data_IF_130139551222
#
_entry.id   IF_130139551222
#
_cell.length_a   1.000
_cell.length_b   1.000
_cell.length_c   1.000
_cell.angle_alpha   90.00
_cell.angle_beta   90.00
_cell.angle_gamma   90.00
#
_symmetry.space_group_name_H-M   'P 1'
#
loop_
_entity.id
_entity.type
_entity.pdbx_description
1 polymer ?
#
# COMPACT_ATOMS: atom_id res chain seq x y z
N UNK A 1 9.19 -3.68 -20.48
CA UNK A 1 8.49 -3.13 -19.39
C UNK A 1 9.66 -2.44 -18.41
N UNK A 2 9.17 -1.07 -17.57
CA UNK A 2 10.32 -0.57 -16.39
C UNK A 2 10.39 -1.48 -15.49
N UNK A 3 11.48 -1.72 -14.45
CA UNK A 3 11.70 -2.75 -13.80
C UNK A 3 11.15 -1.78 -12.26
N UNK A 4 10.92 -0.93 -12.15
CA UNK A 4 10.73 0.37 -11.38
C UNK A 4 9.69 1.23 -11.87
N UNK A 5 8.19 0.97 -10.75
CA UNK A 5 7.33 1.79 -10.81
C UNK A 5 7.41 2.37 -9.93
N UNK A 6 7.09 3.76 -9.99
CA UNK A 6 6.59 4.50 -8.71
C UNK A 6 5.12 5.59 -9.26
N UNK A 7 4.34 4.85 -8.21
CA UNK A 7 2.41 4.95 -8.55
C UNK A 7 2.26 5.91 -7.26
N UNK A 8 1.62 7.48 -7.96
CA UNK A 8 1.52 8.50 -6.94
C UNK A 8 0.34 8.86 -7.47
N UNK A 9 -0.19 8.38 -5.56
CA UNK A 9 -1.60 9.47 -5.72
C UNK A 9 -1.62 11.06 -5.15
N UNK A 10 -2.00 11.71 -6.29
CA UNK A 10 -2.45 12.97 -5.70
C UNK A 10 -3.46 13.64 -6.24
N UNK A 11 -3.87 14.92 -5.84
CA UNK A 11 -4.81 15.59 -6.03
C UNK A 11 -3.98 16.72 -6.97
N UNK A 12 -4.86 17.66 -7.68
CA UNK A 12 -4.02 18.54 -8.72
C UNK A 12 -3.07 19.87 -8.10
N UNK A 13 -3.78 19.78 -6.86
CA UNK A 13 -3.10 20.90 -5.63
C UNK A 13 -1.32 20.51 -4.68
N UNK A 14 -1.14 19.39 -5.47
CA UNK A 14 0.13 18.55 -4.64
C UNK A 14 0.92 19.17 -5.11
N UNK A 15 2.51 18.99 -4.80
CA UNK A 15 3.87 18.90 -5.73
C UNK A 15 3.93 17.54 -5.58
N UNK A 16 3.83 17.18 -7.19
CA UNK A 16 4.77 15.37 -7.32
C UNK A 16 5.72 15.81 -7.69
N UNK A 17 6.49 17.54 -8.93
CA UNK A 17 8.02 17.61 -8.49
C UNK A 17 8.93 17.40 -8.71
N UNK A 18 9.15 17.08 -7.12
CA UNK A 18 9.73 16.18 -5.98
C UNK A 18 10.30 14.56 -6.23
N UNK A 19 9.56 14.14 -7.16
CA UNK A 19 9.98 12.10 -7.65
C UNK A 19 11.16 12.56 -8.40
N UNK A 20 10.50 13.60 -9.29
CA UNK A 20 11.72 13.60 -10.92
C UNK A 20 12.88 14.19 -10.42
N UNK A 21 13.07 14.84 -9.77
CA UNK A 21 14.51 15.06 -8.81
C UNK A 21 15.32 14.08 -8.17
N UNK A 22 14.59 13.77 -7.52
CA UNK A 22 15.04 12.91 -5.97
C UNK A 22 14.67 10.71 -6.51
N UNK A 23 13.57 10.91 -7.33
CA UNK A 23 13.55 9.08 -7.69
C UNK A 23 13.62 9.59 -8.97
N UNK A 24 14.52 9.59 -9.62
CA UNK A 24 14.81 10.02 -11.54
C UNK A 24 14.78 8.64 -12.43
N UNK A 25 15.02 7.70 -11.58
CA UNK A 25 15.21 6.21 -11.67
C UNK A 25 14.38 5.67 -12.14
N UNK A 26 13.13 5.83 -11.38
CA UNK A 26 11.58 5.14 -10.88
C UNK A 26 10.79 6.09 -12.67
N UNK A 27 9.95 4.89 -13.06
CA UNK A 27 8.87 5.52 -13.60
C UNK A 27 7.92 5.91 -13.09
N UNK A 28 7.34 6.95 -13.66
CA UNK A 28 5.95 7.58 -12.29
C UNK A 28 4.86 7.20 -13.49
N UNK A 29 3.49 7.38 -12.32
CA UNK A 29 2.52 7.09 -12.78
C UNK A 29 1.26 7.90 -11.94
N UNK A 30 1.48 9.20 -11.88
CA UNK A 30 0.97 10.24 -11.58
C UNK A 30 -0.94 9.76 -11.57
N UNK A 31 -1.48 9.41 -10.32
CA UNK A 31 -2.48 9.37 -10.44
C UNK A 31 -3.50 10.83 -9.93
N UNK A 32 -4.16 11.52 -11.35
CA UNK A 32 -4.64 12.92 -10.36
C UNK A 32 -5.94 12.61 -10.03
N UNK A 33 -6.63 12.24 -8.64
CA UNK A 33 -7.79 11.65 -8.79
C UNK A 33 -9.06 12.61 -8.57
N UNK A 34 -8.89 13.97 -8.61
CA UNK A 34 -9.95 15.00 -8.62
C UNK A 34 -9.61 16.16 -9.80
N UNK A 35 -9.06 15.41 -11.04
CA UNK A 35 -9.16 16.05 -12.03
C UNK A 35 -9.66 15.04 -13.30
N UNK A 36 -11.27 15.15 -13.82
CA UNK A 36 -11.56 14.21 -14.71
C UNK A 36 -10.69 14.29 -15.74
N UNK A 37 -10.06 15.01 -16.35
CA UNK A 37 -9.51 15.72 -17.71
C UNK A 37 -8.06 14.98 -17.66
N UNK A 38 -7.16 14.63 -16.39
CA UNK A 38 -6.05 14.17 -16.18
C UNK A 38 -5.70 13.11 -17.16
N UNK A 39 -4.48 12.70 -17.42
CA UNK A 39 -3.92 11.26 -18.36
C UNK A 39 -4.17 10.20 -17.77
N UNK A 40 -3.87 9.94 -16.43
CA UNK A 40 -4.40 9.02 -15.21
C UNK A 40 -5.22 9.63 -14.12
N UNK A 41 -6.74 8.80 -14.31
CA UNK A 41 -7.47 9.58 -13.22
C UNK A 41 -8.16 8.08 -12.85
N UNK A 42 -9.06 7.94 -12.20
CA UNK A 42 -9.86 7.29 -11.13
C UNK A 42 -10.88 7.79 -11.74
N UNK A 43 -11.75 6.46 -11.95
CA UNK A 43 -13.39 6.88 -12.82
C UNK A 43 -14.24 7.22 -11.29
N UNK A 44 -13.82 6.32 -9.97
CA UNK A 44 -14.61 6.96 -8.88
C UNK A 44 -13.52 7.11 -8.03
N UNK A 45 -13.14 8.30 -7.28
CA UNK A 45 -12.57 8.15 -6.07
C UNK A 45 -13.14 7.88 -4.51
N UNK A 46 -13.23 6.47 -4.34
CA UNK A 46 -13.19 5.88 -3.34
C UNK A 46 -12.63 5.26 -2.43
N UNK A 47 -11.94 6.19 -1.12
CA UNK A 47 -11.31 5.34 -0.62
C UNK A 47 -9.96 5.90 -0.94
N UNK A 48 -9.67 6.79 -1.48
CA UNK A 48 -8.63 8.01 -1.75
C UNK A 48 -7.41 7.39 -2.32
N UNK A 49 -6.30 6.97 -2.09
CA UNK A 49 -4.86 6.57 -2.41
C UNK A 49 -5.34 4.83 -3.12
N UNK A 50 -5.95 3.96 -1.96
CA UNK A 50 -5.92 2.75 -1.85
C UNK A 50 -6.53 2.59 -3.28
N UNK A 51 -7.41 3.49 -3.88
CA UNK A 51 -8.27 3.20 -5.62
C UNK A 51 -7.75 3.31 -6.52
N UNK A 52 -6.47 4.22 -6.19
CA UNK A 52 -5.59 4.82 -7.05
C UNK A 52 -4.55 3.49 -7.20
N UNK A 53 -4.06 2.91 -6.11
CA UNK A 53 -2.94 1.72 -6.13
C UNK A 53 -3.81 0.08 -6.45
N UNK A 54 -5.47 0.23 -5.84
CA UNK A 54 -5.79 -0.75 -6.74
C UNK A 54 -6.35 -0.93 -8.20
N UNK A 55 -6.93 0.85 -8.89
CA UNK A 55 -6.65 0.31 -10.16
C UNK A 55 -5.41 0.24 -11.09
N UNK A 56 -4.52 0.70 -10.68
CA UNK A 56 -2.86 0.59 -11.33
C UNK A 56 -2.69 -0.47 -11.35
N UNK A 57 -2.75 -1.52 -10.06
CA UNK A 57 -2.74 -3.13 -10.21
C UNK A 57 -3.57 -4.23 -11.32
N UNK A 58 -5.13 -3.58 -11.25
CA UNK A 58 -5.98 -4.02 -12.32
C UNK A 58 -5.24 -3.56 -13.70
N UNK A 59 -5.26 -2.67 -14.22
CA UNK A 59 -4.96 -2.42 -15.30
C UNK A 59 -3.29 -2.24 -16.03
N UNK A 60 -2.42 -2.88 -14.96
CA UNK A 60 -1.41 -3.36 -15.50
C UNK A 60 -1.37 -5.02 -15.07
N UNK A 61 -2.50 -5.63 -14.99
CA UNK A 61 -2.26 -7.18 -13.97
C UNK A 61 -1.35 -7.81 -14.97
N UNK A 62 -1.87 -8.01 -16.16
CA UNK A 62 -0.58 -9.37 -17.18
C UNK A 62 0.44 -8.55 -17.04
N UNK A 63 0.99 -7.35 -16.88
CA UNK A 63 2.08 -7.15 -17.19
C UNK A 63 2.84 -5.84 -16.14
N UNK A 64 2.46 -6.16 -14.90
CA UNK A 64 3.05 -5.72 -13.60
C UNK A 64 4.30 -5.24 -13.45
N UNK A 65 5.27 -4.06 -13.19
CA UNK A 65 6.11 -4.28 -13.12
C UNK A 65 6.95 -5.08 -11.79
N UNK A 66 8.22 -5.39 -11.90
CA UNK A 66 8.80 -5.94 -10.87
C UNK A 66 9.03 -5.40 -9.39
N UNK A 67 9.55 -4.29 -9.45
CA UNK A 67 9.41 -3.22 -8.30
C UNK A 67 8.24 -2.26 -8.57
N UNK A 68 7.09 -2.16 -7.30
CA UNK A 68 6.19 -1.06 -7.73
C UNK A 68 6.41 -0.28 -6.59
N UNK A 69 6.71 0.89 -5.93
CA UNK A 69 6.47 1.92 -5.07
C UNK A 69 4.98 2.62 -5.40
N UNK A 70 3.77 2.67 -4.35
CA UNK A 70 3.03 3.40 -3.94
C UNK A 70 3.08 4.39 -2.92
N UNK A 71 3.14 5.58 -3.26
CA UNK A 71 2.78 7.08 -2.36
C UNK A 71 1.92 7.82 -3.01
N UNK A 72 1.57 8.77 -1.57
CA UNK A 72 1.24 9.46 -1.43
C UNK A 72 2.03 10.99 -2.41
N UNK A 73 1.04 11.88 -2.84
CA UNK A 73 2.17 13.01 -3.55
C UNK A 73 2.54 13.70 -2.83
N UNK A 74 2.56 14.22 -1.54
CA UNK A 74 3.10 15.09 -0.25
C UNK A 74 4.46 14.28 0.18
N UNK A 75 5.53 15.25 -0.16
CA UNK A 75 7.08 14.86 0.59
C UNK A 75 6.80 14.83 1.95
N UNK A 76 6.22 15.51 2.99
CA UNK A 76 6.07 15.75 4.32
C UNK A 76 4.46 15.04 4.72
N UNK A 77 4.74 14.03 5.34
CA UNK A 77 3.04 13.50 5.98
C UNK A 77 3.65 13.36 7.20
N UNK A 78 2.26 13.55 7.77
CA UNK A 78 2.26 12.62 9.44
C UNK A 78 2.31 11.39 9.80
N UNK A 79 2.14 10.84 8.59
CA UNK A 79 2.12 9.31 8.61
C UNK A 79 3.31 8.56 7.61
N UNK A 80 4.26 9.30 7.43
CA UNK A 80 5.85 9.20 7.19
C UNK A 80 6.75 8.95 8.53
N UNK A 81 7.15 7.63 8.39
CA UNK A 81 8.00 7.28 9.72
C UNK A 81 9.41 8.58 9.45
N UNK A 82 9.48 9.27 10.12
CA UNK A 82 10.32 9.94 9.90
C UNK A 82 10.03 11.28 11.07
N UNK A 83 11.18 11.96 11.87
CA UNK A 83 10.90 12.79 12.87
C UNK A 83 10.44 13.74 12.83
N UNK A 84 10.75 14.22 11.22
CA UNK A 84 10.72 15.53 10.05
C UNK A 84 9.41 14.97 9.53
N UNK A 85 8.60 13.89 9.46
CA UNK A 85 7.48 13.66 8.19
C UNK A 85 8.02 13.49 7.31
N UNK A 86 9.62 13.60 6.64
CA UNK A 86 10.03 13.42 5.00
C UNK A 86 9.88 11.97 5.31
N UNK A 87 9.44 11.82 3.97
CA UNK A 87 9.02 10.62 2.88
C UNK A 87 10.36 9.91 2.52
N UNK A 88 11.23 11.24 2.03
CA UNK A 88 12.49 11.17 1.13
C UNK A 88 13.53 10.48 1.73
N UNK A 89 13.42 10.49 3.19
CA UNK A 89 14.50 9.97 4.52
C UNK A 89 14.17 8.93 4.27
N UNK A 90 13.53 8.04 3.96
CA UNK A 90 12.89 6.70 4.29
C UNK A 90 13.18 6.21 2.69
N UNK A 91 12.63 7.12 1.73
CA UNK A 91 13.29 6.16 0.74
C UNK A 91 14.39 6.24 0.11
N UNK A 92 15.27 7.34 0.27
CA UNK A 92 16.92 6.83 0.49
C UNK A 92 17.24 6.02 1.24
N UNK A 93 16.62 5.56 2.03
CA UNK A 93 17.61 4.40 3.27
C UNK A 93 16.97 3.09 2.40
N UNK A 94 16.40 2.73 1.78
CA UNK A 94 15.09 1.90 1.09
C UNK A 94 16.08 0.95 0.16
N UNK A 95 16.21 0.02 0.03
CA UNK A 95 17.18 -1.17 -0.52
C UNK A 95 16.41 -2.26 -1.38
N UNK A 96 16.51 -2.22 -2.36
CA UNK A 96 15.42 -3.06 -3.52
C UNK A 96 15.73 -4.65 -2.99
N UNK A 97 17.03 -5.24 -3.01
CA UNK A 97 17.32 -6.32 -2.52
C UNK A 97 16.64 -7.07 -1.60
N UNK A 98 16.22 -5.92 -0.49
CA UNK A 98 15.59 -6.26 0.64
C UNK A 98 14.16 -6.64 0.29
N UNK A 99 13.49 -5.65 -0.49
CA UNK A 99 12.26 -6.05 -1.22
C UNK A 99 11.95 -7.26 -1.75
N UNK A 100 13.26 -7.66 -2.56
CA UNK A 100 12.90 -8.61 -3.33
C UNK A 100 13.25 -9.81 -2.56
N UNK A 101 13.66 -9.81 -1.16
CA UNK A 101 13.78 -10.75 -0.41
C UNK A 101 12.38 -10.52 0.47
N UNK A 102 11.92 -9.90 1.23
CA UNK A 102 10.15 -10.36 1.67
C UNK A 102 9.22 -9.73 0.94
N UNK A 103 9.22 -9.54 -0.49
CA UNK A 103 8.50 -9.47 -1.18
C UNK A 103 7.17 -8.54 -1.30
N UNK A 104 7.17 -8.09 -0.39
CA UNK A 104 6.15 -6.64 0.85
C UNK A 104 6.70 -6.01 1.56
N UNK A 105 6.88 -4.96 1.29
CA UNK A 105 7.16 -4.18 2.69
C UNK A 105 6.40 -2.78 3.04
N UNK A 106 6.27 -2.44 4.01
CA UNK A 106 5.54 -1.28 4.74
C UNK A 106 6.84 -0.02 4.51
N UNK A 107 6.64 1.09 4.65
CA UNK A 107 7.54 2.19 4.65
C UNK A 107 7.19 2.91 5.65
N UNK A 108 5.98 2.84 6.55
CA UNK A 108 5.99 2.96 7.89
C UNK A 108 6.41 2.41 9.00
N UNK A 109 7.30 1.98 9.93
CA UNK A 109 7.90 1.43 10.62
C UNK A 109 7.96 1.85 12.20
N UNK A 110 5.95 1.72 12.80
CA UNK A 110 6.23 2.56 14.23
C UNK A 110 5.67 1.68 14.99
N UNK A 111 5.66 1.46 16.34
CA UNK A 111 5.07 0.73 17.20
C UNK A 111 3.55 0.91 17.97
N UNK A 112 2.90 2.28 17.46
CA UNK A 112 2.07 2.54 17.54
C UNK A 112 0.61 2.48 16.85
N UNK A 113 0.87 2.16 15.77
CA UNK A 113 -0.31 2.18 14.72
C UNK A 113 0.44 0.64 13.74
N UNK A 114 -0.08 -0.52 13.57
CA UNK A 114 0.16 -1.35 12.86
C UNK A 114 0.92 -2.66 13.93
N UNK A 115 1.10 -2.74 14.94
CA UNK A 115 1.93 -3.80 15.80
C UNK A 115 1.50 -3.54 16.82
N UNK A 116 2.09 -4.80 17.87
CA UNK A 116 2.19 -6.22 16.90
C UNK A 116 1.18 -6.81 16.03
N UNK A 117 -0.35 -6.07 16.20
CA UNK A 117 -1.61 -6.58 15.62
C UNK A 117 -2.64 -5.35 15.11
N UNK A 118 -2.61 -5.09 13.96
CA UNK A 118 -3.74 -4.04 14.22
C UNK A 118 -5.15 -4.63 13.76
N UNK A 119 -5.11 -5.42 13.32
CA UNK A 119 -6.66 -5.98 12.95
C UNK A 119 -6.65 -7.54 13.44
N UNK A 120 -7.90 -8.09 14.04
CA UNK A 120 -7.82 -8.97 14.47
C UNK A 120 -9.35 -10.24 13.77
N UNK A 121 -9.25 -10.37 13.17
CA UNK A 121 -10.83 -10.20 12.18
C UNK A 121 -11.70 -11.03 12.83
N UNK A 122 -11.28 -12.75 13.68
CA UNK A 122 -11.96 -13.06 14.35
C UNK A 122 -12.90 -12.38 15.42
N UNK A 123 -11.90 -11.89 16.14
CA UNK A 123 -12.17 -10.94 17.13
C UNK A 123 -13.12 -9.91 17.08
N UNK A 124 -13.15 -8.51 16.23
CA UNK A 124 -13.09 -7.56 15.71
C UNK A 124 -14.04 -7.62 15.34
N UNK A 125 -15.02 -8.80 14.45
CA UNK A 125 -15.55 -8.84 13.74
C UNK A 125 -17.35 -9.08 14.73
N UNK A 126 -17.23 -9.17 15.61
CA UNK A 126 -18.33 -9.15 17.23
C UNK A 126 -18.47 -7.99 17.46
N UNK A 127 -17.29 -6.59 17.38
CA UNK A 127 -17.29 -5.48 18.19
C UNK A 127 -18.21 -4.28 17.63
N UNK A 128 -19.29 -4.00 17.30
CA UNK A 128 -20.61 -3.29 16.51
C UNK A 128 -20.20 -1.73 17.56
N UNK A 129 -19.71 -1.96 19.16
CA UNK A 129 -20.01 -0.56 19.43
C UNK A 129 -18.84 0.22 19.40
N UNK A 130 -18.09 0.67 18.72
CA UNK A 130 -17.16 1.88 18.57
C UNK A 130 -17.49 2.81 18.00
N UNK A 131 -17.63 4.02 18.12
CA UNK A 131 -18.40 5.12 17.60
C UNK A 131 -17.68 5.29 16.18
N UNK A 132 -16.21 5.39 16.11
CA UNK A 132 -15.47 4.97 14.56
C UNK A 132 -15.22 3.63 13.83
N UNK A 133 -15.43 3.85 12.75
CA UNK A 133 -15.38 2.82 11.81
C UNK A 133 -13.84 2.05 11.82
N UNK A 134 -13.71 0.88 12.38
CA UNK A 134 -12.11 0.70 12.66
C UNK A 134 -12.31 -0.67 11.18
N UNK A 135 -11.03 -0.51 10.43
CA UNK A 135 -11.54 -1.49 8.90
C UNK A 135 -11.16 -2.81 9.67
N UNK A 136 -11.36 -3.16 10.60
CA UNK A 136 -10.96 -4.76 11.21
C UNK A 136 -12.68 -5.66 11.59
N UNK A 137 -13.61 -4.62 11.55
CA UNK A 137 -14.86 -5.11 11.57
C UNK A 137 -15.41 -5.63 10.69
N UNK A 138 -14.98 -5.23 8.99
CA UNK A 138 -15.76 -5.42 7.78
C UNK A 138 -14.71 -6.32 7.07
N UNK A 139 -13.11 -6.67 7.86
CA UNK A 139 -12.18 -7.27 6.70
C UNK A 139 -12.42 -9.06 7.33
N UNK A 140 -13.31 -9.37 8.33
CA UNK A 140 -13.79 -10.69 7.79
C UNK A 140 -14.43 -11.16 7.17
N UNK A 141 -15.63 -10.58 6.64
CA UNK A 141 -16.63 -10.21 5.73
C UNK A 141 -16.17 -10.35 4.30
N UNK A 142 -15.20 -9.30 4.12
CA UNK A 142 -14.73 -8.85 2.87
C UNK A 142 -14.04 -9.85 1.95
N UNK A 143 -13.11 -10.58 3.14
CA UNK A 143 -11.99 -11.90 3.20
C UNK A 143 -12.87 -13.11 2.39
N UNK A 144 -13.57 -13.05 3.19
CA UNK A 144 -14.65 -14.23 3.19
C UNK A 144 -15.56 -14.72 2.10
N UNK A 145 -16.09 -12.93 1.19
CA UNK A 145 -16.08 -12.70 -0.09
C UNK A 145 -15.39 -13.07 -0.99
N UNK A 146 -14.00 -12.32 -1.20
CA UNK A 146 -13.21 -12.50 -2.37
C UNK A 146 -12.70 -13.67 -2.52
N UNK A 147 -12.72 -14.98 -0.63
CA UNK A 147 -11.84 -16.04 -0.69
C UNK A 147 -12.37 -17.37 -0.36
N UNK A 148 -13.73 -17.70 -0.91
CA UNK A 148 -14.42 -18.60 0.13
C UNK A 148 -13.85 -19.67 0.23
N UNK A 149 -12.57 -19.75 -0.52
CA UNK A 149 -11.98 -21.47 -0.29
C UNK A 149 -10.62 -21.15 0.49
N UNK A 150 -10.42 -20.22 0.91
CA UNK A 150 -9.13 -19.88 1.59
C UNK A 150 -9.28 -20.14 3.27
N UNK A 151 -8.16 -20.68 3.76
CA UNK A 151 -8.35 -20.69 5.68
C UNK A 151 -7.71 -19.06 5.93
N UNK A 152 -8.90 -18.84 6.35
CA UNK A 152 -8.72 -17.28 7.27
C UNK A 152 -7.67 -16.78 8.16
N UNK A 153 -7.00 -16.29 8.14
CA UNK A 153 -5.99 -15.78 8.95
C UNK A 153 -6.22 -15.43 10.44
N UNK A 154 -5.71 -15.51 11.27
CA UNK A 154 -6.05 -15.60 12.60
C UNK A 154 -5.56 -14.33 13.34
N UNK A 155 -4.62 -12.96 12.40
CA UNK A 155 -4.13 -12.03 13.26
C UNK A 155 -3.53 -11.55 11.45
N UNK A 156 -3.98 -10.33 11.32
CA UNK A 156 -3.12 -9.36 10.39
C UNK A 156 -2.53 -8.44 10.60
N UNK A 157 -1.27 -8.25 10.54
CA UNK A 157 -0.52 -6.58 10.22
C UNK A 157 -0.94 -6.09 9.34
N UNK A 158 -2.14 -5.18 9.64
CA UNK A 158 -2.64 -4.18 8.61
C UNK A 158 -1.75 -2.67 8.99
N UNK A 159 -0.26 -2.30 8.11
CA UNK A 159 -0.04 -1.14 8.61
C UNK A 159 -1.04 -0.45 7.71
N UNK A 160 -1.17 0.91 8.14
CA UNK A 160 -2.15 1.97 7.98
C UNK A 160 -2.07 2.06 6.47
N UNK A 161 -2.46 2.27 5.51
CA UNK A 161 -2.31 1.73 3.81
C UNK A 161 -2.36 3.21 3.06
N UNK A 162 -0.97 3.69 3.02
CA UNK A 162 -0.67 4.94 1.89
C UNK A 162 0.94 5.09 1.43
N UNK A 163 1.55 4.41 1.87
CA UNK A 163 2.87 3.81 1.01
C UNK A 163 3.57 2.51 1.14
N UNK A 164 3.43 1.89 0.13
CA UNK A 164 3.29 0.43 0.05
C UNK A 164 4.62 0.19 -0.82
N UNK A 165 5.25 -0.78 -1.14
CA UNK A 165 6.18 -1.49 -1.99
C UNK A 165 5.49 -2.88 -2.27
N UNK A 166 5.73 -3.27 -3.54
CA UNK A 166 5.20 -4.64 -3.69
C UNK A 166 6.04 -5.46 -4.94
N UNK A 167 6.16 -6.72 -4.85
CA UNK A 167 7.09 -7.18 -5.74
C UNK A 167 6.02 -8.59 -6.90
N UNK A 168 6.50 -8.21 -7.79
CA UNK A 168 5.24 -9.20 -8.27
C UNK A 168 5.62 -11.21 -8.64
N UNK A 169 6.97 -11.16 -8.48
CA UNK A 169 7.24 -12.42 -8.83
C UNK A 169 7.21 -13.64 -7.91
N UNK A 170 6.97 -12.72 -6.21
CA UNK A 170 6.95 -13.77 -5.05
C UNK A 170 5.20 -13.59 -4.58
N UNK A 171 4.56 -12.41 -4.92
CA UNK A 171 3.20 -12.24 -4.24
C UNK A 171 2.13 -13.03 -5.10
N UNK A 172 2.55 -13.19 -6.32
CA UNK A 172 1.52 -13.67 -7.26
C UNK A 172 1.74 -14.75 -7.79
N UNK A 173 2.81 -15.77 -7.90
CA UNK A 173 3.36 -17.33 -7.91
C UNK A 173 2.73 -17.55 -7.34
N UNK A 174 3.38 -17.51 -5.67
CA UNK A 174 2.25 -18.55 -4.71
C UNK A 174 1.28 -18.44 -4.49
N UNK A 175 0.72 -20.11 -4.74
CA UNK A 175 -0.86 -20.35 -4.41
C UNK A 175 -0.90 -19.86 -2.83
N UNK A 176 -2.29 -19.52 -2.74
CA UNK A 176 -2.68 -18.72 -1.49
C UNK A 176 -2.00 -19.40 -0.07
N UNK A 177 -1.83 -20.42 -0.10
CA UNK A 177 -1.14 -21.05 1.34
C UNK A 177 -0.05 -20.49 1.67
N UNK A 178 0.56 -19.32 1.00
CA UNK A 178 1.92 -18.95 1.68
C UNK A 178 1.76 -17.23 2.32
N UNK A 179 0.42 -16.85 2.18
CA UNK A 179 0.15 -15.90 3.33
C UNK A 179 0.10 -15.94 4.72
N UNK A 180 1.13 -16.53 5.50
CA UNK A 180 1.65 -16.67 6.43
C UNK A 180 1.77 -15.20 6.61
N UNK A 181 1.04 -14.18 7.52
CA UNK A 181 1.36 -13.17 8.05
C UNK A 181 2.86 -13.49 8.57
N UNK A 182 4.23 -12.73 7.81
CA UNK A 182 5.68 -12.90 8.36
C UNK A 182 5.17 -12.11 9.91
N UNK A 183 5.75 -12.09 10.84
CA UNK A 183 5.93 -11.33 11.78
C UNK A 183 6.53 -10.15 11.27
N UNK A 184 6.06 -9.16 10.66
CA UNK A 184 6.42 -7.82 10.29
C UNK A 184 6.63 -7.07 11.51
N UNK A 185 7.74 -7.15 12.20
CA UNK A 185 8.56 -6.60 12.86
C UNK A 185 9.11 -5.37 12.38
N UNK A 186 8.46 -4.32 12.42
CA UNK A 186 10.14 -3.49 12.70
C UNK A 186 10.83 -4.05 13.28
#
# INVERSE_FOLDING_TARGET
MPEKALVIASTKHENTSWFYDELSEWRKYVYVVDEPTADLTVTRNKGRESMVYLSFIIDNYRKLPANILFLHAQRYQWHNDDPDYDGLSILRQFRIPYLREKGYLNLRCVWVLGCPTEIRPLKDAGDLVQTQAHAGHFYKQAFEELFPVAQFQKRLVCPVVRNLLLRKKRYWNNRLSTMRGSEIGC
#
